data_IF_206176500327
#
_entry.id   IF_206176500327
#
_cell.length_a   1.000
_cell.length_b   1.000
_cell.length_c   1.000
_cell.angle_alpha   90.00
_cell.angle_beta   90.00
_cell.angle_gamma   90.00
#
_symmetry.space_group_name_H-M   'P 1'
#
loop_
_entity.id
_entity.type
_entity.pdbx_description
1 polymer ?
#
# COMPACT_ATOMS: atom_id res chain seq x y z
N UNK A 1 -34.81 5.09 -16.76
CA UNK A 1 -35.08 5.06 -15.75
C UNK A 1 -33.56 6.24 -15.08
N UNK A 2 -34.30 7.68 -14.04
CA UNK A 2 -32.73 7.82 -13.56
C UNK A 2 -32.50 6.90 -12.69
N UNK A 3 -31.30 7.12 -12.69
CA UNK A 3 -30.34 6.20 -11.13
C UNK A 3 -29.74 6.99 -10.56
N UNK A 4 -29.13 6.28 -9.38
CA UNK A 4 -28.76 7.63 -8.60
C UNK A 4 -27.48 7.58 -8.73
N UNK A 5 -26.84 6.92 -9.53
CA UNK A 5 -25.38 6.89 -10.13
C UNK A 5 -25.36 8.50 -10.99
N UNK A 6 -26.42 8.24 -11.87
CA UNK A 6 -26.70 10.11 -12.97
C UNK A 6 -26.63 10.76 -12.44
N UNK A 7 -27.45 10.99 -10.88
CA UNK A 7 -27.94 12.33 -10.18
C UNK A 7 -26.51 12.44 -9.42
N UNK A 8 -25.69 11.50 -9.04
CA UNK A 8 -24.35 11.48 -8.43
C UNK A 8 -23.44 12.35 -9.56
N UNK A 9 -23.00 11.62 -10.74
CA UNK A 9 -21.74 12.03 -11.49
C UNK A 9 -22.17 14.12 -12.03
N UNK A 10 -23.94 14.11 -12.14
CA UNK A 10 -24.69 15.29 -11.83
C UNK A 10 -24.43 16.70 -10.73
N UNK A 11 -23.74 15.77 -9.93
CA UNK A 11 -23.48 16.67 -8.31
C UNK A 11 -24.83 17.24 -7.64
N UNK A 12 -26.23 16.08 -8.82
CA UNK A 12 -27.49 16.59 -8.08
C UNK A 12 -27.74 15.93 -6.54
N UNK A 13 -27.53 16.92 -5.59
CA UNK A 13 -27.62 16.15 -4.30
C UNK A 13 -29.09 16.10 -3.91
N UNK A 14 -29.54 17.40 -4.71
CA UNK A 14 -31.37 17.02 -4.13
C UNK A 14 -31.84 15.39 -4.98
N UNK A 15 -31.47 15.24 -5.87
CA UNK A 15 -31.99 13.85 -6.77
C UNK A 15 -31.63 12.79 -5.72
N UNK A 16 -30.25 12.32 -5.60
CA UNK A 16 -29.37 11.85 -4.51
C UNK A 16 -29.90 11.83 -3.51
N UNK A 17 -30.43 12.75 -2.33
CA UNK A 17 -31.28 12.55 -1.02
C UNK A 17 -32.74 12.01 -1.59
N UNK A 18 -33.32 12.59 -2.55
CA UNK A 18 -34.73 11.79 -2.97
C UNK A 18 -34.32 10.48 -3.29
N UNK A 19 -33.16 9.53 -3.84
CA UNK A 19 -32.84 8.33 -3.99
C UNK A 19 -32.86 7.44 -3.10
N UNK A 20 -32.50 8.04 -1.81
CA UNK A 20 -31.88 7.75 -0.20
C UNK A 20 -32.50 7.77 0.62
N UNK A 21 -33.18 8.60 0.78
CA UNK A 21 -34.25 9.16 1.89
C UNK A 21 -36.06 9.01 1.47
N UNK A 22 -36.17 9.23 0.26
CA UNK A 22 -37.71 8.99 -0.39
C UNK A 22 -37.98 7.20 -1.17
N UNK A 23 -37.21 6.97 -1.35
CA UNK A 23 -37.02 5.83 -2.43
C UNK A 23 -36.07 4.50 -1.53
N UNK A 24 -36.04 4.49 -0.53
CA UNK A 24 -35.18 3.88 0.19
C UNK A 24 -33.80 3.24 -0.61
N UNK A 25 -33.10 3.43 -1.28
CA UNK A 25 -31.95 3.28 -2.19
C UNK A 25 -30.89 2.95 -1.33
N UNK A 26 -30.33 1.90 -1.48
CA UNK A 26 -29.17 1.69 -0.97
C UNK A 26 -27.53 3.13 -1.34
N UNK A 27 -26.68 3.61 -0.25
CA UNK A 27 -26.08 4.62 -0.42
C UNK A 27 -24.74 4.01 -1.37
N UNK A 28 -24.67 2.93 -1.07
CA UNK A 28 -23.48 2.19 -2.12
C UNK A 28 -24.23 1.35 -3.14
N UNK A 29 -25.96 1.51 -3.87
CA UNK A 29 -26.07 0.96 -4.66
C UNK A 29 -25.51 1.25 -5.95
N UNK A 30 -25.06 0.09 -6.83
CA UNK A 30 -24.32 0.31 -7.43
C UNK A 30 -25.12 0.35 -8.93
N UNK A 31 -24.06 0.77 -10.09
CA UNK A 31 -25.03 0.40 -11.25
C UNK A 31 -24.70 -0.77 -12.13
N UNK A 32 -24.98 -0.48 -13.06
CA UNK A 32 -24.62 -2.14 -14.31
C UNK A 32 -23.00 -2.52 -14.87
N UNK A 33 -22.27 -1.21 -14.15
CA UNK A 33 -20.74 -1.30 -14.59
C UNK A 33 -20.29 -1.51 -12.50
N UNK A 34 -21.43 -2.00 -12.28
CA UNK A 34 -20.47 -1.64 -10.49
C UNK A 34 -20.09 -0.11 -9.98
N UNK A 35 -20.58 0.64 -10.25
CA UNK A 35 -20.06 1.89 -9.91
C UNK A 35 -21.15 2.29 -8.73
N UNK A 36 -20.30 2.78 -7.66
CA UNK A 36 -21.55 3.14 -6.62
C UNK A 36 -21.84 4.80 -6.67
N UNK A 37 -22.36 5.41 -6.28
CA UNK A 37 -22.69 6.97 -6.44
C UNK A 37 -21.89 7.50 -5.45
N UNK A 38 -20.87 6.81 -4.74
CA UNK A 38 -19.44 7.54 -4.23
C UNK A 38 -18.35 7.71 -5.30
N UNK A 39 -18.30 6.49 -6.00
CA UNK A 39 -17.45 6.67 -7.34
C UNK A 39 -17.60 7.78 -8.41
N UNK A 40 -18.68 8.09 -8.41
CA UNK A 40 -19.53 9.43 -9.50
C UNK A 40 -19.10 10.43 -8.52
N UNK A 41 -19.19 10.46 -7.44
CA UNK A 41 -18.86 11.70 -7.07
C UNK A 41 -17.70 12.20 -6.24
N UNK A 42 -16.98 11.17 -6.27
CA UNK A 42 -15.60 11.09 -6.30
C UNK A 42 -15.13 11.93 -7.83
N UNK A 43 -15.11 11.37 -8.96
CA UNK A 43 -14.17 11.05 -10.53
C UNK A 43 -15.31 12.83 -10.31
N UNK A 44 -15.90 12.89 -10.39
CA UNK A 44 -16.44 14.11 -10.99
C UNK A 44 -16.62 15.39 -9.74
N UNK A 45 -15.70 15.33 -8.33
CA UNK A 45 -15.47 16.42 -7.86
C UNK A 45 -16.45 17.10 -7.09
N UNK A 46 -17.73 16.14 -6.91
CA UNK A 46 -18.91 17.05 -5.90
C UNK A 46 -19.00 16.76 -4.08
N UNK A 47 -17.86 17.61 -4.00
CA UNK A 47 -17.67 17.70 -2.47
C UNK A 47 -18.99 17.07 -1.40
N UNK A 48 -20.01 18.25 -1.90
CA UNK A 48 -20.77 18.42 -0.64
C UNK A 48 -21.33 16.97 -1.14
N UNK A 49 -21.66 16.58 -2.00
CA UNK A 49 -22.38 14.70 -2.29
C UNK A 49 -21.56 13.76 -1.66
N UNK A 50 -19.90 13.66 -1.47
CA UNK A 50 -19.34 12.78 -0.79
C UNK A 50 -19.34 12.88 0.43
N UNK A 51 -19.51 13.96 0.62
CA UNK A 51 -19.44 14.55 2.48
C UNK A 51 -21.55 14.02 2.86
N UNK A 52 -22.25 13.98 1.64
CA UNK A 52 -23.94 13.47 2.12
C UNK A 52 -23.73 11.88 2.55
N UNK A 53 -22.89 11.82 1.23
CA UNK A 53 -22.75 10.07 0.75
C UNK A 53 -22.35 9.15 2.63
N UNK A 54 -21.22 9.96 2.53
CA UNK A 54 -20.31 9.45 3.94
C UNK A 54 -21.04 9.79 5.01
N UNK A 55 -21.85 10.79 5.41
CA UNK A 55 -22.57 11.00 6.60
C UNK A 55 -23.61 9.67 6.58
N UNK A 56 -24.01 9.37 5.24
CA UNK A 56 -25.05 8.16 4.94
C UNK A 56 -24.56 6.73 5.52
N UNK A 57 -23.25 6.73 5.71
CA UNK A 57 -22.23 5.73 6.02
C UNK A 57 -22.37 4.76 4.59
N UNK A 58 -22.09 5.59 3.30
CA UNK A 58 -21.35 5.15 2.49
C UNK A 58 -20.25 4.31 2.44
N UNK A 59 -19.75 3.16 2.05
CA UNK A 59 -18.53 2.70 2.62
C UNK A 59 -17.52 3.28 1.74
N UNK A 60 -16.35 4.02 1.79
CA UNK A 60 -15.60 4.54 1.71
C UNK A 60 -14.60 4.15 0.54
N UNK A 61 -14.35 2.32 1.02
CA UNK A 61 -13.57 1.66 0.25
C UNK A 61 -14.39 0.32 -0.50
N UNK A 62 -15.66 0.87 -1.17
CA UNK A 62 -16.63 0.56 -1.62
C UNK A 62 -15.65 0.32 -2.93
N UNK A 63 -15.31 -0.89 -3.57
CA UNK A 63 -14.77 -1.72 -4.82
C UNK A 63 -15.43 -1.62 -5.81
N UNK A 64 -15.42 -1.30 -7.43
CA UNK A 64 -16.04 -1.36 -8.20
C UNK A 64 -15.70 -2.57 -9.04
N UNK A 65 -15.96 -3.40 -10.17
CA UNK A 65 -15.31 -4.60 -11.12
C UNK A 65 -13.82 -5.11 -10.83
N UNK A 66 -13.13 -3.73 -11.48
CA UNK A 66 -11.87 -3.64 -11.39
C UNK A 66 -11.39 -3.58 -10.10
N UNK A 67 -11.78 -3.62 -9.02
CA UNK A 67 -11.68 -3.29 -7.23
C UNK A 67 -11.04 -1.96 -7.11
N UNK A 68 -11.20 -0.87 -7.81
CA UNK A 68 -11.19 0.44 -7.65
C UNK A 68 -11.90 0.98 -6.67
N UNK A 69 -11.51 1.79 -5.58
CA UNK A 69 -12.04 2.55 -4.70
C UNK A 69 -12.42 3.74 -5.18
N UNK A 70 -13.76 4.86 -4.16
CA UNK A 70 -13.06 6.00 -4.90
C UNK A 70 -12.05 7.30 -4.95
N UNK A 71 -10.81 6.22 -3.94
CA UNK A 71 -10.28 7.01 -4.16
C UNK A 71 -9.18 6.77 -5.34
N UNK A 72 -9.16 5.98 -6.16
CA UNK A 72 -8.58 5.60 -7.13
C UNK A 72 -9.23 6.38 -8.37
N UNK A 73 -10.64 6.96 -8.67
CA UNK A 73 -10.94 7.69 -9.63
C UNK A 73 -11.18 8.97 -9.43
N UNK A 74 -10.51 9.38 -8.08
CA UNK A 74 -10.33 11.02 -7.41
C UNK A 74 -10.03 11.97 -8.03
N UNK A 75 -10.05 13.42 -9.25
CA UNK A 75 -9.00 13.84 -9.74
C UNK A 75 -8.65 15.28 -8.94
N UNK A 76 -9.01 15.15 -7.87
CA UNK A 76 -8.21 16.56 -7.19
C UNK A 76 -7.77 15.90 -5.59
N UNK A 77 -6.87 16.53 -5.14
CA UNK A 77 -6.53 16.57 -3.60
C UNK A 77 -7.55 17.14 -2.99
N UNK A 78 -8.66 17.90 -2.96
CA UNK A 78 -9.25 18.59 -2.09
C UNK A 78 -10.00 17.14 -1.89
N UNK A 79 -10.45 16.56 -2.75
CA UNK A 79 -11.19 15.06 -2.97
C UNK A 79 -10.19 13.68 -2.11
N UNK A 80 -9.74 13.84 -2.55
CA UNK A 80 -8.89 12.86 -1.98
C UNK A 80 -8.76 12.95 -0.79
N UNK A 81 -8.33 14.02 -0.03
CA UNK A 81 -8.39 14.28 1.19
C UNK A 81 -9.55 14.30 2.53
N UNK A 82 -10.71 14.59 1.73
CA UNK A 82 -11.72 14.42 1.76
C UNK A 82 -12.06 12.79 2.05
N UNK A 83 -11.56 11.95 1.36
CA UNK A 83 -11.68 10.44 1.57
C UNK A 83 -10.85 9.52 2.66
N UNK A 84 -9.65 10.15 2.50
CA UNK A 84 -8.26 9.62 3.32
C UNK A 84 -8.90 9.80 4.90
N UNK A 85 -9.31 10.99 4.89
CA UNK A 85 -9.49 11.94 6.24
C UNK A 85 -10.93 11.13 7.05
N UNK A 86 -11.61 10.42 6.12
CA UNK A 86 -13.20 9.64 6.20
C UNK A 86 -12.91 7.83 6.41
N UNK A 87 -11.31 7.61 6.10
CA UNK A 87 -10.74 6.01 6.54
C UNK A 87 -10.68 5.65 5.00
N UNK A 88 -10.76 6.24 3.98
CA UNK A 88 -9.79 5.48 2.88
C UNK A 88 -8.45 4.85 2.91
N UNK A 89 -8.39 3.87 2.32
CA UNK A 89 -7.29 2.84 2.64
C UNK A 89 -6.18 3.43 1.15
N UNK A 90 -5.36 4.42 1.44
CA UNK A 90 -4.58 4.55 0.37
C UNK A 90 -3.47 3.18 0.01
N UNK A 91 -3.30 2.47 0.37
CA UNK A 91 -2.23 0.98 0.25
C UNK A 91 -3.29 0.17 -0.39
N UNK A 92 -5.13 0.48 -0.76
CA UNK A 92 -5.83 -0.49 -1.32
C UNK A 92 -5.23 -0.47 -2.88
N UNK A 93 -4.74 -2.18 -3.70
CA UNK A 93 -4.56 -2.50 -4.50
C UNK A 93 -5.48 -2.57 -6.11
N UNK A 94 -5.77 -2.47 -6.98
CA UNK A 94 -6.76 -2.65 -8.01
C UNK A 94 -6.27 -4.06 -8.42
N UNK A 95 -6.79 -4.61 -9.26
CA UNK A 95 -6.79 -5.97 -10.06
C UNK A 95 -5.68 -5.34 -11.03
N UNK A 96 -5.30 -4.53 -11.51
CA UNK A 96 -4.37 -4.05 -12.21
C UNK A 96 -2.93 -4.18 -11.08
N UNK A 97 -2.85 -4.28 -9.73
CA UNK A 97 -1.93 -4.49 -8.74
C UNK A 97 -1.95 -3.07 -8.54
N UNK A 98 -2.00 -2.04 -8.87
CA UNK A 98 -1.74 -0.43 -8.71
C UNK A 98 -2.24 -0.46 -7.65
N UNK A 99 -1.84 0.79 -6.93
CA UNK A 99 -2.21 2.06 -5.86
C UNK A 99 -2.64 3.34 -5.94
N UNK A 100 -4.07 3.65 -5.47
CA UNK A 100 -4.54 5.41 -5.83
C UNK A 100 -3.93 5.71 -6.32
N UNK A 101 -2.10 5.88 -5.80
CA UNK A 101 -0.98 6.94 -6.25
C UNK A 101 -0.39 6.52 -7.52
N UNK A 102 -0.03 5.32 -7.61
CA UNK A 102 0.09 4.76 -9.24
C UNK A 102 -0.80 4.99 -10.20
N UNK A 103 -1.87 4.94 -9.98
CA UNK A 103 -3.19 4.81 -11.09
C UNK A 103 -3.30 6.36 -11.19
N UNK A 104 -3.10 7.24 -10.32
CA UNK A 104 -3.38 8.85 -10.70
C UNK A 104 -2.16 9.14 -11.18
N UNK A 105 -0.96 8.62 -11.08
CA UNK A 105 0.31 8.39 -12.07
C UNK A 105 0.03 8.46 -13.61
N UNK A 106 -0.21 7.46 -13.75
CA UNK A 106 -0.90 6.71 -15.53
C UNK A 106 -2.22 7.87 -15.69
N UNK A 107 -2.85 8.27 -15.15
CA UNK A 107 -3.80 9.32 -15.31
C UNK A 107 -3.12 10.76 -15.35
N UNK A 108 -2.27 10.96 -15.36
CA UNK A 108 -1.76 12.34 -15.34
C UNK A 108 -2.02 13.32 -14.23
N UNK A 109 -2.18 12.94 -13.05
CA UNK A 109 -2.37 13.47 -11.99
C UNK A 109 -1.44 14.30 -10.78
N UNK A 110 -0.67 14.38 -10.90
CA UNK A 110 0.51 14.48 -10.22
C UNK A 110 0.46 15.34 -8.73
N UNK A 111 -0.97 16.36 -8.95
CA UNK A 111 -0.56 16.70 -7.60
C UNK A 111 -1.26 15.42 -6.43
N UNK A 112 -2.60 14.46 -7.07
CA UNK A 112 -3.14 13.63 -6.23
C UNK A 112 -2.09 12.37 -5.65
N UNK A 113 -1.26 12.23 -6.74
CA UNK A 113 0.23 11.34 -6.72
C UNK A 113 0.42 11.39 -5.58
N UNK A 114 1.02 12.75 -5.29
CA UNK A 114 2.16 13.53 -4.74
C UNK A 114 1.07 13.51 -3.24
N UNK A 115 -0.01 13.56 -3.15
CA UNK A 115 -0.45 13.90 -1.68
C UNK A 115 -0.60 12.18 -1.28
N UNK A 116 -1.32 11.27 -1.88
CA UNK A 116 -1.44 9.57 -1.59
C UNK A 116 -0.33 9.60 -1.16
N UNK A 117 1.32 10.11 -2.02
CA UNK A 117 2.80 9.20 -1.36
C UNK A 117 2.94 10.15 -0.04
N UNK A 118 2.76 11.53 -0.17
CA UNK A 118 2.50 11.68 1.39
C UNK A 118 1.83 11.62 2.35
N UNK A 119 0.43 10.86 2.45
CA UNK A 119 -0.02 9.96 3.24
C UNK A 119 0.42 8.77 3.29
N UNK A 120 0.91 7.84 2.52
CA UNK A 120 1.46 6.75 3.02
C UNK A 120 2.82 6.60 3.09
N UNK A 121 3.87 7.81 3.45
CA UNK A 121 4.89 7.73 3.43
C UNK A 121 5.73 7.04 2.88
N UNK A 122 5.48 6.89 1.66
CA UNK A 122 6.26 6.34 0.31
C UNK A 122 6.74 7.57 -0.51
N UNK A 123 7.88 8.42 -0.74
CA UNK A 123 8.40 9.56 -1.20
C UNK A 123 8.13 8.95 -2.98
N UNK A 124 8.31 9.93 -3.89
CA UNK A 124 8.47 9.35 -4.86
C UNK A 124 10.39 9.04 -6.03
N UNK A 125 10.72 8.46 -6.19
CA UNK A 125 12.01 7.53 -6.79
C UNK A 125 12.75 9.07 -7.10
N UNK A 126 11.99 9.76 -7.38
CA UNK A 126 12.92 11.46 -8.01
C UNK A 126 12.87 12.37 -6.85
N UNK A 127 12.49 12.23 -5.83
CA UNK A 127 12.08 13.48 -4.98
C UNK A 127 13.89 13.58 -4.67
N UNK A 128 14.17 12.58 -4.33
CA UNK A 128 15.75 12.02 -3.51
C UNK A 128 16.81 12.20 -4.38
N UNK A 129 16.40 13.20 -5.49
CA UNK A 129 17.91 13.94 -6.96
C UNK A 129 18.38 14.99 -5.56
N UNK A 130 18.11 15.53 -4.14
CA UNK A 130 18.71 16.68 -3.79
C UNK A 130 19.93 16.47 -2.18
N UNK A 131 20.05 15.37 -2.89
CA UNK A 131 21.43 14.76 -1.91
C UNK A 131 22.86 15.76 -2.51
N UNK A 132 22.56 16.80 -1.84
CA UNK A 132 23.69 17.95 -1.99
C UNK A 132 24.85 17.34 -2.48
N UNK A 133 25.86 17.72 -3.74
CA UNK A 133 26.94 17.41 -3.96
C UNK A 133 27.54 18.65 -3.06
N UNK A 134 28.16 18.28 -1.92
CA UNK A 134 28.85 19.17 -1.16
C UNK A 134 30.34 18.90 -0.82
N UNK A 135 31.15 19.36 -1.85
CA UNK A 135 32.42 19.19 -1.51
C UNK A 135 33.36 18.68 -1.31
N UNK A 136 34.16 17.09 -2.14
CA UNK A 136 34.92 16.49 -2.19
C UNK A 136 36.19 16.89 -2.65
N UNK A 137 36.63 18.69 -3.32
CA UNK A 137 37.29 18.64 -3.96
C UNK A 137 38.69 19.49 -3.10
N UNK A 138 38.71 18.85 -2.08
CA UNK A 138 40.24 18.86 -0.86
C UNK A 138 40.62 17.93 -0.34
N UNK A 139 40.11 16.28 -1.79
CA UNK A 139 41.13 15.57 -0.38
C UNK A 139 41.93 14.97 -1.99
N UNK A 140 42.72 16.02 -3.17
CA UNK A 140 43.89 15.32 -3.97
C UNK A 140 45.00 15.70 -2.78
N UNK A 141 45.62 15.13 -1.99
CA UNK A 141 46.99 15.29 -1.57
C UNK A 141 47.61 14.20 -1.76
N UNK A 142 48.16 14.14 -3.29
CA UNK A 142 48.66 13.05 -3.49
C UNK A 142 50.11 12.68 -1.76
N UNK A 143 50.28 10.99 -2.37
CA UNK A 143 51.55 10.61 -2.04
C UNK A 143 51.58 8.89 -2.43
N UNK A 144 52.46 8.57 -2.79
CA UNK A 144 53.36 7.14 -3.01
C UNK A 144 52.55 6.08 -3.73
N UNK A 145 53.15 6.03 -5.15
CA UNK A 145 52.79 4.39 -5.07
C UNK A 145 53.40 3.24 -4.87
N UNK A 146 53.24 2.25 -4.93
CA UNK A 146 53.81 0.84 -5.11
C UNK A 146 53.04 0.09 -6.03
N UNK A 147 54.14 -0.59 -6.74
CA UNK A 147 53.52 -1.89 -7.68
C UNK A 147 53.61 -3.22 -6.79
N UNK A 148 52.46 -3.75 -7.88
CA UNK A 148 52.45 -5.03 -7.94
C UNK A 148 51.05 -5.60 -8.01
N UNK A 149 51.51 -6.33 -9.11
CA UNK A 149 51.40 -7.64 -9.40
C UNK A 149 49.98 -8.48 -9.58
N UNK A 150 49.27 -8.88 -10.70
CA UNK A 150 48.17 -9.96 -11.23
C UNK A 150 48.07 -10.86 -10.28
N UNK A 151 47.00 -10.97 -9.85
CA UNK A 151 46.32 -12.87 -9.79
C UNK A 151 44.88 -12.88 -10.31
N UNK A 152 44.74 -13.26 -11.19
CA UNK A 152 43.62 -14.00 -11.16
C UNK A 152 43.17 -15.28 -10.11
N UNK A 153 42.17 -15.02 -9.61
CA UNK A 153 41.62 -16.12 -9.20
C UNK A 153 40.02 -16.09 -9.09
N UNK A 154 38.96 -17.13 -9.63
CA UNK A 154 37.50 -16.86 -9.46
C UNK A 154 37.51 -17.88 -7.49
N UNK A 155 36.62 -17.03 -6.83
CA UNK A 155 36.35 -17.60 -5.90
C UNK A 155 34.74 -17.19 -5.60
N UNK A 156 33.83 -17.74 -6.40
CA UNK A 156 32.57 -18.53 -5.89
C UNK A 156 32.49 -18.51 -4.32
N UNK A 157 31.94 -17.45 -3.20
CA UNK A 157 31.11 -17.92 -2.41
C UNK A 157 30.30 -17.18 -2.03
N UNK A 158 28.65 -17.14 -2.07
CA UNK A 158 28.27 -16.43 -1.05
C UNK A 158 28.08 -15.15 -0.42
N UNK A 159 27.25 -14.57 -0.81
CA UNK A 159 26.42 -13.36 -0.16
C UNK A 159 25.55 -14.34 0.72
N UNK A 160 25.54 -14.65 1.62
CA UNK A 160 24.40 -15.03 2.72
C UNK A 160 23.83 -13.91 3.28
N UNK A 161 23.00 -13.28 2.57
CA UNK A 161 21.95 -12.58 2.76
C UNK A 161 22.18 -12.40 4.51
N UNK A 162 22.21 -11.48 5.62
CA UNK A 162 21.87 -11.72 6.74
C UNK A 162 21.05 -11.70 7.29
N UNK A 163 19.98 -11.73 6.60
CA UNK A 163 18.08 -11.41 6.93
C UNK A 163 17.93 -12.77 7.15
N UNK A 164 18.73 -13.48 6.35
CA UNK A 164 17.65 -15.10 6.61
C UNK A 164 17.78 -15.90 7.40
N UNK A 165 18.47 -15.91 8.70
CA UNK A 165 18.76 -16.68 9.69
C UNK A 165 17.92 -16.13 11.25
N UNK A 166 18.15 -14.74 11.27
CA UNK A 166 18.33 -14.53 12.59
C UNK A 166 16.35 -13.97 12.94
N UNK A 167 15.65 -13.87 12.03
CA UNK A 167 14.03 -14.35 12.31
C UNK A 167 13.66 -15.49 12.42
N UNK A 168 14.10 -16.76 11.46
CA UNK A 168 14.26 -17.73 11.70
C UNK A 168 14.44 -18.59 13.09
N UNK A 169 15.36 -18.43 13.63
CA UNK A 169 15.88 -18.56 14.83
C UNK A 169 15.18 -18.13 16.13
N UNK A 170 14.52 -16.62 16.26
CA UNK A 170 13.49 -16.26 16.77
C UNK A 170 12.24 -17.07 17.11
N UNK A 171 11.85 -17.53 15.80
CA UNK A 171 10.71 -17.74 16.15
C UNK A 171 11.04 -19.14 16.77
N UNK A 172 11.65 -19.94 16.27
CA UNK A 172 11.77 -21.35 16.47
C UNK A 172 11.86 -21.70 18.34
N UNK A 173 13.00 -20.28 18.86
CA UNK A 173 12.91 -20.63 20.29
C UNK A 173 12.00 -20.08 20.60
N UNK A 174 11.06 -19.22 20.36
CA UNK A 174 9.74 -18.91 20.97
C UNK A 174 8.65 -20.00 20.70
N UNK A 175 8.58 -21.05 19.43
CA UNK A 175 8.05 -22.36 19.81
C UNK A 175 8.18 -23.52 20.73
N UNK A 176 9.45 -23.51 20.47
CA UNK A 176 10.26 -24.62 21.71
C UNK A 176 10.04 -23.82 22.93
N UNK A 177 9.71 -22.46 23.53
CA UNK A 177 9.93 -22.11 24.67
C UNK A 177 8.00 -22.74 25.13
N UNK A 178 7.48 -22.43 23.84
CA UNK A 178 5.77 -22.31 24.09
C UNK A 178 5.43 -23.75 24.60
N UNK A 179 6.48 -24.64 23.82
CA UNK A 179 6.10 -26.59 23.60
C UNK A 179 6.16 -26.51 25.71
N UNK A 180 7.43 -26.14 25.45
CA UNK A 180 8.21 -26.50 26.95
C UNK A 180 7.51 -25.99 28.29
N UNK A 181 6.68 -24.53 28.40
CA UNK A 181 5.73 -24.20 29.77
C UNK A 181 4.67 -24.08 29.45
N UNK A 182 3.88 -24.54 27.96
CA UNK A 182 2.67 -24.23 27.41
C UNK A 182 2.03 -22.68 27.32
N UNK A 183 2.77 -22.02 27.48
CA UNK A 183 2.47 -20.26 27.63
C UNK A 183 2.37 -19.99 26.61
N UNK A 184 1.29 -19.40 25.60
CA UNK A 184 0.68 -18.80 24.82
C UNK A 184 1.80 -17.59 23.96
N UNK A 185 2.54 -17.53 23.05
CA UNK A 185 3.16 -16.50 22.86
C UNK A 185 3.32 -16.58 21.49
N UNK A 186 1.64 -16.08 20.68
CA UNK A 186 1.41 -15.76 19.10
C UNK A 186 1.57 -14.69 19.26
N UNK A 187 1.38 -13.53 19.97
CA UNK A 187 1.69 -12.43 20.07
C UNK A 187 3.03 -11.82 19.89
N UNK A 188 4.09 -12.32 20.11
CA UNK A 188 5.45 -12.29 20.31
C UNK A 188 5.51 -13.13 19.04
N UNK A 189 5.34 -13.81 18.20
CA UNK A 189 5.22 -14.64 17.03
C UNK A 189 5.08 -13.36 15.84
N UNK A 190 3.60 -13.01 16.22
CA UNK A 190 3.22 -12.37 15.40
C UNK A 190 3.89 -10.56 15.00
N UNK A 191 4.34 -9.97 16.13
CA UNK A 191 5.80 -8.96 15.99
C UNK A 191 6.44 -9.59 15.22
N UNK A 192 7.21 -10.72 15.54
CA UNK A 192 8.38 -11.12 14.88
C UNK A 192 7.98 -11.13 13.12
N UNK A 193 7.25 -11.52 12.94
CA UNK A 193 6.40 -12.11 11.64
C UNK A 193 6.05 -10.18 10.98
N UNK A 194 5.79 -9.13 11.98
CA UNK A 194 5.30 -8.12 10.99
C UNK A 194 7.13 -7.23 10.85
N UNK A 195 7.82 -7.63 11.78
CA UNK A 195 8.93 -7.33 11.62
C UNK A 195 9.95 -7.90 10.52
N UNK A 196 10.06 -8.66 9.92
CA UNK A 196 10.19 -9.69 9.14
C UNK A 196 10.06 -8.79 7.58
N UNK A 197 8.33 -8.90 7.72
CA UNK A 197 7.84 -8.43 6.48
C UNK A 197 8.29 -7.21 6.52
N UNK A 198 8.27 -6.09 7.18
CA UNK A 198 8.70 -4.96 7.13
C UNK A 198 10.29 -4.30 6.33
N UNK A 199 11.42 -5.81 6.62
CA UNK A 199 12.47 -5.49 6.56
C UNK A 199 12.96 -6.35 4.66
N UNK A 200 11.43 -7.12 4.57
CA UNK A 200 11.87 -8.01 3.00
C UNK A 200 11.22 -7.39 2.12
N UNK A 201 10.49 -6.09 2.25
CA UNK A 201 9.52 -5.04 1.72
C UNK A 201 8.41 -5.69 1.02
N UNK A 202 7.69 -4.45 0.59
CA UNK A 202 6.12 -5.46 -0.43
C UNK A 202 6.54 -6.79 -1.39
N UNK A 203 5.10 -7.83 -1.19
CA UNK A 203 5.38 -9.05 -1.99
C UNK A 203 5.69 -10.89 -1.40
N UNK A 204 6.72 -9.98 -0.29
CA UNK A 204 7.16 -10.84 0.66
C UNK A 204 5.87 -11.39 1.42
N UNK A 205 6.20 -13.03 2.14
CA UNK A 205 5.17 -13.82 2.76
C UNK A 205 6.08 -14.76 3.30
N UNK A 206 5.05 -14.94 4.30
CA UNK A 206 5.98 -16.11 5.70
C UNK A 206 5.37 -17.00 5.28
N UNK A 207 5.82 -17.76 4.50
CA UNK A 207 5.46 -19.57 4.29
C UNK A 207 5.45 -20.01 5.63
N UNK A 208 4.66 -20.57 6.76
CA UNK A 208 4.52 -21.28 8.19
C UNK A 208 4.30 -22.89 7.76
N UNK A 209 5.55 -23.48 7.06
CA UNK A 209 4.65 -25.08 6.51
C UNK A 209 4.29 -25.61 8.12
N UNK A 210 3.46 -26.18 8.01
CA UNK A 210 2.35 -27.66 8.96
C UNK A 210 1.69 -26.58 10.09
N UNK A 211 0.39 -27.19 9.86
CA UNK A 211 -0.30 -27.05 11.13
C UNK A 211 0.18 -28.53 11.56
N UNK A 212 0.92 -28.27 12.80
CA UNK A 212 1.38 -29.57 13.73
C UNK A 212 2.63 -29.27 14.47
N UNK A 213 2.93 -30.08 15.63
CA UNK A 213 4.22 -29.84 16.36
C UNK A 213 5.56 -30.22 15.57
N UNK A 214 5.98 -29.64 15.11
CA UNK A 214 7.28 -29.37 14.03
C UNK A 214 7.31 -28.23 12.91
N UNK A 215 6.98 -27.13 13.09
CA UNK A 215 7.03 -26.14 12.28
C UNK A 215 8.33 -25.62 12.46
N UNK A 216 8.85 -25.30 10.99
CA UNK A 216 10.09 -24.52 10.56
C UNK A 216 9.12 -23.59 9.92
N UNK A 217 9.38 -22.26 10.17
CA UNK A 217 9.47 -20.97 9.36
C UNK A 217 10.45 -20.80 8.26
N UNK A 218 10.33 -20.79 7.20
CA UNK A 218 11.63 -20.00 6.19
C UNK A 218 11.11 -18.75 5.19
N UNK A 219 12.20 -17.64 4.99
CA UNK A 219 11.81 -16.71 4.27
C UNK A 219 12.21 -17.48 2.37
N UNK A 220 11.35 -17.47 1.83
CA UNK A 220 11.72 -17.95 0.46
C UNK A 220 11.35 -16.12 -0.48
N UNK A 221 12.46 -16.17 -0.70
CA UNK A 221 12.54 -14.55 -2.22
C UNK A 221 12.01 -15.36 -3.43
N UNK A 222 11.57 -16.47 -3.54
CA UNK A 222 11.66 -17.52 -5.05
C UNK A 222 10.39 -17.14 -5.69
N UNK A 223 9.78 -15.81 -5.90
CA UNK A 223 8.23 -15.91 -6.34
C UNK A 223 8.57 -14.40 -7.22
N UNK A 224 9.18 -13.81 -7.45
CA UNK A 224 9.55 -12.67 -8.72
C UNK A 224 9.25 -13.30 -10.16
#
# INVERSE_FOLDING_TARGET
MSNIWLAASDGDLAAVKKFVEEKGVSVDAQDENGYSPLHAAASYGHKDLIDYLLKKGANVNVEDPDKDTPLFVCETVEIAKLLVENGADAYHVNDNGLTAAENAEEEEWPEVAHYLREVTGVPHPDDDDDEQEDDMSHLLREDSGNESEENDDEEDSGEEDATDNTFKDRIETIMRATEADGVNRDEELANIVKEALAVAGPGATVVTEGAGAGATGSISKDNI
#
